data_IF_500583490606
#
_entry.id   IF_500583490606
#
_cell.length_a   1.000
_cell.length_b   1.000
_cell.length_c   1.000
_cell.angle_alpha   90.00
_cell.angle_beta   90.00
_cell.angle_gamma   90.00
#
_symmetry.space_group_name_H-M   'P 1'
#
loop_
_entity.id
_entity.type
_entity.pdbx_description
1 polymer ?
#
# COMPACT_ATOMS: atom_id res chain seq x y z
N UNK A 1 3.93 -24.13 -18.50
CA UNK A 1 3.80 -23.11 -18.71
C UNK A 1 2.09 -23.42 -17.72
N UNK A 2 2.48 -22.82 -17.03
CA UNK A 2 1.51 -22.73 -15.77
C UNK A 2 0.34 -21.39 -16.23
N UNK A 3 -1.41 -22.41 -16.19
CA UNK A 3 -1.83 -20.94 -16.63
C UNK A 3 -1.75 -20.10 -15.48
N UNK A 4 -1.66 -18.50 -16.31
CA UNK A 4 -1.85 -17.44 -15.53
C UNK A 4 -3.00 -17.27 -14.72
N UNK A 5 -2.94 -17.24 -13.40
CA UNK A 5 -3.74 -17.03 -12.09
C UNK A 5 -4.73 -15.78 -12.51
N UNK A 6 -6.36 -15.73 -12.92
CA UNK A 6 -6.94 -14.70 -13.10
C UNK A 6 -6.74 -13.85 -11.87
N UNK A 7 -7.57 -12.41 -12.10
CA UNK A 7 -7.58 -11.26 -11.14
C UNK A 7 -8.89 -11.88 -9.84
N UNK A 8 -9.99 -12.56 -10.50
CA UNK A 8 -10.54 -13.03 -9.68
C UNK A 8 -10.58 -14.24 -8.76
N UNK A 9 -9.22 -14.94 -9.10
CA UNK A 9 -8.89 -15.92 -8.32
C UNK A 9 -7.75 -15.73 -7.44
N UNK A 10 -6.82 -14.25 -7.70
CA UNK A 10 -5.93 -13.94 -6.95
C UNK A 10 -7.25 -13.04 -5.43
N UNK A 11 -8.04 -12.48 -5.89
CA UNK A 11 -9.28 -12.14 -5.13
C UNK A 11 -9.13 -13.07 -4.06
N UNK A 12 -10.12 -14.25 -4.57
CA UNK A 12 -9.78 -15.36 -3.48
C UNK A 12 -8.89 -16.10 -2.75
N UNK A 13 -7.61 -15.98 -3.12
CA UNK A 13 -6.74 -15.96 -2.87
C UNK A 13 -6.06 -15.26 -1.13
N UNK A 14 -6.30 -13.95 -1.96
CA UNK A 14 -6.01 -13.22 -0.76
C UNK A 14 -6.75 -13.02 0.46
N UNK A 15 -8.31 -13.24 0.14
CA UNK A 15 -9.43 -13.68 1.19
C UNK A 15 -9.26 -14.71 2.11
N UNK A 16 -8.75 -15.69 1.78
CA UNK A 16 -8.22 -17.23 2.37
C UNK A 16 -8.14 -17.03 3.61
N UNK A 17 -8.89 -17.41 4.63
CA UNK A 17 -8.89 -17.83 5.76
C UNK A 17 -7.36 -17.94 6.38
N UNK A 18 -6.68 -17.99 6.96
CA UNK A 18 -5.27 -17.69 7.60
C UNK A 18 -4.47 -17.25 6.72
N UNK A 19 -4.28 -16.70 5.91
CA UNK A 19 -3.10 -15.94 5.07
C UNK A 19 -2.62 -14.64 6.37
N UNK A 20 -1.43 -14.65 5.97
CA UNK A 20 -0.22 -13.65 6.75
C UNK A 20 -0.75 -12.52 6.91
N UNK A 21 -0.96 -11.85 8.11
CA UNK A 21 -1.10 -10.31 8.26
C UNK A 21 0.13 -9.46 8.73
N UNK A 22 0.45 -8.38 8.58
CA UNK A 22 1.64 -7.12 8.96
C UNK A 22 1.81 -7.93 10.25
N UNK A 23 1.18 -8.43 11.21
CA UNK A 23 1.23 -8.77 12.28
C UNK A 23 2.00 -10.00 12.77
N UNK A 24 1.98 -10.99 11.78
CA UNK A 24 2.63 -12.42 11.22
C UNK A 24 3.91 -12.15 10.86
N UNK A 25 4.09 -11.10 9.50
CA UNK A 25 5.82 -10.18 9.13
C UNK A 25 6.72 -9.72 10.15
N UNK A 26 5.92 -9.03 10.79
CA UNK A 26 6.76 -7.92 11.14
C UNK A 26 7.97 -8.64 12.14
N UNK A 27 7.73 -9.83 13.11
CA UNK A 27 8.36 -10.50 13.99
C UNK A 27 9.31 -11.57 12.97
N UNK A 28 8.98 -11.47 11.77
CA UNK A 28 9.76 -12.66 11.00
C UNK A 28 11.11 -11.70 10.45
N UNK A 29 10.69 -10.48 10.05
CA UNK A 29 11.09 -9.85 8.98
C UNK A 29 11.85 -8.60 10.12
N UNK A 30 11.62 -7.89 11.33
CA UNK A 30 12.24 -7.03 11.91
C UNK A 30 12.92 -7.67 13.43
N UNK A 31 14.18 -7.25 13.58
CA UNK A 31 14.34 -7.36 15.49
C UNK A 31 13.84 -6.09 15.77
N UNK A 32 13.73 -6.25 17.12
CA UNK A 32 13.12 -5.39 18.51
C UNK A 32 11.88 -4.16 17.71
N UNK A 33 11.08 -4.78 17.46
CA UNK A 33 9.54 -3.48 16.43
C UNK A 33 9.24 -3.34 18.06
N UNK A 34 9.52 -1.72 18.36
CA UNK A 34 8.79 -0.93 19.30
C UNK A 34 7.58 0.02 18.44
N UNK A 35 6.39 -0.61 19.05
CA UNK A 35 5.15 0.18 18.71
C UNK A 35 5.00 1.44 19.43
N UNK A 36 4.29 2.33 18.55
CA UNK A 36 4.49 4.28 19.03
C UNK A 36 3.08 4.19 18.55
N UNK A 37 2.34 4.77 19.56
CA UNK A 37 0.49 5.03 19.15
C UNK A 37 0.23 6.78 19.28
N UNK A 38 -0.92 6.88 18.74
CA UNK A 38 -1.50 7.83 18.69
C UNK A 38 -1.46 8.79 17.03
N UNK A 39 -1.90 10.08 17.15
CA UNK A 39 -1.99 10.70 16.29
C UNK A 39 -1.43 11.90 16.51
N UNK A 40 -1.24 12.19 18.15
CA UNK A 40 -0.60 13.87 18.89
C UNK A 40 -2.21 14.78 18.43
N UNK A 41 -2.92 14.47 18.12
CA UNK A 41 -4.39 14.82 17.99
C UNK A 41 -6.10 14.55 18.20
N UNK A 42 -6.30 13.00 17.78
CA UNK A 42 -7.35 12.98 18.68
C UNK A 42 -7.15 11.10 19.38
N UNK A 43 -6.78 10.38 18.54
CA UNK A 43 -6.31 9.28 19.32
C UNK A 43 -5.72 8.53 18.78
N UNK A 44 -5.71 7.16 18.94
CA UNK A 44 -4.98 6.18 18.61
C UNK A 44 -5.95 5.28 17.28
N UNK A 45 -5.56 4.70 16.49
CA UNK A 45 -6.42 3.99 15.45
C UNK A 45 -5.66 2.38 15.34
N UNK A 46 -6.74 1.22 15.57
CA UNK A 46 -6.16 0.12 15.41
C UNK A 46 -5.87 -0.49 14.10
N UNK A 47 -6.58 0.14 13.33
CA UNK A 47 -6.04 -0.07 11.84
C UNK A 47 -5.29 -0.27 10.79
N UNK A 48 -4.04 1.07 11.94
CA UNK A 48 -2.62 1.25 11.76
C UNK A 48 -1.82 0.87 12.98
N UNK A 49 -0.20 -0.03 12.78
CA UNK A 49 0.58 -0.08 13.30
C UNK A 49 1.94 0.43 12.92
N UNK A 50 2.65 1.11 13.95
CA UNK A 50 3.52 1.24 13.03
C UNK A 50 4.43 1.53 14.57
N UNK A 51 6.15 1.48 14.00
CA UNK A 51 6.83 2.05 15.44
C UNK A 51 8.31 2.08 14.59
N UNK A 52 9.30 1.99 15.53
CA UNK A 52 10.72 1.77 15.05
C UNK A 52 11.23 0.32 14.95
N UNK A 53 12.05 -0.23 14.62
CA UNK A 53 12.63 -1.56 14.59
C UNK A 53 13.80 -1.65 13.87
N UNK A 54 14.47 -2.65 13.95
CA UNK A 54 15.84 -2.70 13.00
C UNK A 54 15.59 -3.98 11.76
N UNK A 55 16.13 -3.73 11.08
CA UNK A 55 15.87 -4.48 9.48
C UNK A 55 17.78 -5.09 9.50
N UNK A 56 18.26 -6.31 9.72
CA UNK A 56 19.36 -6.69 9.62
C UNK A 56 20.62 -5.65 10.12
N UNK A 57 20.08 -5.12 11.17
CA UNK A 57 21.04 -4.01 11.63
C UNK A 57 20.56 -2.27 11.63
N UNK A 58 19.91 -2.30 10.68
CA UNK A 58 19.83 -1.22 9.60
C UNK A 58 18.14 -0.33 10.85
N UNK A 59 18.43 0.77 11.61
CA UNK A 59 17.41 1.31 12.38
C UNK A 59 16.68 1.73 10.95
N UNK A 60 15.13 1.08 11.15
CA UNK A 60 14.25 1.51 10.38
C UNK A 60 12.79 1.73 10.93
N UNK A 61 12.01 2.42 10.06
CA UNK A 61 10.45 3.09 10.89
C UNK A 61 9.34 2.25 9.43
N UNK A 62 8.98 1.39 10.51
CA UNK A 62 7.56 0.57 9.40
C UNK A 62 6.79 1.15 10.52
N UNK A 63 5.71 1.47 9.14
CA UNK A 63 4.13 1.53 9.18
C UNK A 63 3.35 0.62 8.27
N UNK A 64 2.27 0.43 9.09
CA UNK A 64 1.45 -0.88 8.32
C UNK A 64 0.11 -0.62 8.61
N UNK A 65 -0.99 -1.26 7.68
CA UNK A 65 -1.93 -1.50 7.63
C UNK A 65 -2.45 -2.91 8.17
N UNK A 66 -3.30 -2.93 9.13
CA UNK A 66 -3.57 -4.32 10.08
C UNK A 66 -5.22 -4.67 9.99
N UNK A 67 -4.87 -5.86 8.89
CA UNK A 67 -6.05 -6.42 9.23
C UNK A 67 -6.11 -7.46 10.14
N UNK A 68 -7.16 -7.94 10.92
CA UNK A 68 -7.42 -9.29 12.05
C UNK A 68 -7.84 -10.50 10.96
N UNK A 69 -7.00 -11.69 12.24
CA UNK A 69 -8.01 -12.95 11.50
C UNK A 69 -9.34 -13.50 12.36
N UNK A 70 -9.99 -12.73 13.28
CA UNK A 70 -11.00 -13.50 14.02
C UNK A 70 -11.64 -11.87 13.85
N UNK A 71 -13.16 -12.34 13.88
CA UNK A 71 -14.18 -11.05 13.79
C UNK A 71 -14.24 -9.96 15.07
N UNK A 72 -13.31 -10.41 16.69
CA UNK A 72 -12.66 -10.00 17.50
C UNK A 72 -12.24 -8.87 16.91
N UNK A 73 -11.10 -9.16 16.60
CA UNK A 73 -9.46 -8.34 15.99
C UNK A 73 -10.02 -7.74 14.73
N UNK A 74 -10.46 -7.97 13.56
CA UNK A 74 -11.30 -7.26 12.82
C UNK A 74 -12.09 -6.01 13.24
N UNK A 75 -12.89 -6.26 14.25
CA UNK A 75 -13.29 -5.11 14.81
C UNK A 75 -12.49 -4.07 15.58
N UNK A 76 -11.44 -4.81 15.98
CA UNK A 76 -11.06 -3.88 16.42
C UNK A 76 -9.52 -3.04 16.08
N UNK A 77 -9.45 -3.76 14.54
CA UNK A 77 -8.47 -2.26 13.60
C UNK A 77 -9.59 -2.32 11.85
N UNK A 78 -10.82 -2.19 12.51
CA UNK A 78 -11.88 -1.61 11.54
C UNK A 78 -11.82 -2.25 10.24
N UNK A 79 -11.85 -3.54 10.43
CA UNK A 79 -11.72 -4.36 9.49
C UNK A 79 -10.40 -4.20 8.64
N UNK A 80 -9.23 -3.90 8.86
CA UNK A 80 -8.18 -2.86 8.26
C UNK A 80 -8.50 -1.48 7.23
N UNK A 81 -9.71 -1.07 7.40
CA UNK A 81 -9.96 0.74 6.85
C UNK A 81 -9.56 1.65 8.27
N UNK A 82 -8.71 2.28 8.04
CA UNK A 82 -8.05 3.58 8.89
C UNK A 82 -9.14 4.21 8.68
N UNK A 83 -8.86 5.31 9.88
CA UNK A 83 -9.88 6.41 10.59
C UNK A 83 -8.80 7.56 10.29
N UNK A 84 -9.16 8.90 10.11
CA UNK A 84 -8.32 9.80 10.10
C UNK A 84 -7.13 9.79 10.81
N UNK A 85 -7.31 9.69 12.12
CA UNK A 85 -6.08 9.45 13.03
C UNK A 85 -4.81 8.12 13.10
N UNK A 86 -5.68 7.23 12.10
CA UNK A 86 -4.68 5.97 11.37
C UNK A 86 -3.64 6.96 10.85
N UNK A 87 -4.17 7.89 9.77
CA UNK A 87 -3.14 8.24 8.44
C UNK A 87 -2.73 9.46 9.03
N UNK A 88 -2.91 10.06 9.96
CA UNK A 88 -1.97 11.00 10.82
C UNK A 88 -0.88 10.21 11.59
N UNK A 89 -1.39 9.44 12.27
CA UNK A 89 -0.27 8.46 12.84
C UNK A 89 0.48 8.16 12.12
N UNK A 90 0.52 7.54 10.81
CA UNK A 90 1.48 7.22 9.57
C UNK A 90 2.27 8.62 9.05
N UNK A 91 1.62 9.79 8.65
CA UNK A 91 2.56 10.64 8.57
C UNK A 91 3.31 11.10 9.68
N UNK A 92 3.11 11.22 11.21
CA UNK A 92 3.47 11.48 12.27
C UNK A 92 5.07 10.40 11.83
N UNK A 93 5.14 9.69 12.20
CA UNK A 93 5.91 7.98 11.88
C UNK A 93 7.21 8.75 10.75
N UNK A 94 6.77 8.81 9.61
CA UNK A 94 7.01 9.26 8.72
C UNK A 94 7.97 10.55 8.72
N UNK A 95 7.65 11.10 9.41
CA UNK A 95 7.91 12.99 9.48
C UNK A 95 9.52 12.25 10.72
N UNK A 96 8.82 11.36 11.75
CA UNK A 96 9.38 11.19 12.71
C UNK A 96 11.11 10.53 12.09
N UNK A 97 10.46 9.39 11.39
CA UNK A 97 12.26 9.00 10.38
C UNK A 97 12.93 10.07 9.39
N UNK A 98 12.47 10.70 8.73
CA UNK A 98 12.96 11.61 8.23
C UNK A 98 13.48 12.45 8.87
N UNK A 99 13.06 12.96 10.24
CA UNK A 99 13.94 13.83 11.38
C UNK A 99 15.58 12.82 12.01
N UNK A 100 15.25 11.42 11.56
CA UNK A 100 16.32 10.55 12.38
C UNK A 100 17.09 10.18 11.22
N UNK A 101 16.34 10.01 10.30
CA UNK A 101 17.12 9.56 8.99
C UNK A 101 17.03 8.32 9.00
N UNK A 102 16.17 7.12 9.41
CA UNK A 102 15.31 6.08 9.21
C UNK A 102 14.50 6.40 8.07
N UNK A 103 14.88 4.95 7.25
CA UNK A 103 13.97 4.50 5.81
C UNK A 103 12.97 3.94 6.51
N UNK A 104 11.39 4.24 5.82
CA UNK A 104 10.64 4.27 5.69
C UNK A 104 10.06 3.09 5.26
N UNK A 105 9.39 1.77 5.94
CA UNK A 105 8.79 0.35 5.44
C UNK A 105 7.74 0.40 5.65
N UNK A 106 6.79 1.04 4.31
CA UNK A 106 5.17 0.75 4.50
C UNK A 106 4.55 -0.49 4.19
N UNK A 107 3.64 -1.38 4.70
CA UNK A 107 3.03 -2.55 4.80
C UNK A 107 1.54 -1.87 4.29
N UNK A 108 1.46 -2.51 3.53
CA UNK A 108 -0.69 -1.80 2.54
C UNK A 108 -1.40 -3.08 2.66
N UNK A 109 -2.29 -3.04 3.59
CA UNK A 109 -3.50 -4.05 3.52
C UNK A 109 -4.55 -3.78 3.97
N UNK A 110 -5.66 -2.86 2.85
CA UNK A 110 -6.75 -2.11 3.08
C UNK A 110 -7.70 -2.32 2.08
N UNK A 111 -9.00 -2.42 2.39
CA UNK A 111 -9.72 -2.49 1.51
C UNK A 111 -10.25 -1.23 1.02
N UNK A 112 -9.74 0.16 1.81
CA UNK A 112 -9.90 1.54 1.56
C UNK A 112 -9.92 2.04 3.07
N UNK A 113 -10.41 3.47 3.05
CA UNK A 113 -10.58 4.31 3.90
C UNK A 113 -11.91 3.94 5.10
N UNK A 114 -12.04 3.80 6.02
CA UNK A 114 -13.32 3.92 6.99
C UNK A 114 -14.32 4.96 6.59
N UNK A 115 -15.45 4.39 6.89
CA UNK A 115 -16.26 5.34 5.61
C UNK A 115 -17.72 5.42 6.64
N UNK A 116 -17.63 5.53 7.83
CA UNK A 116 -18.45 6.09 8.77
C UNK A 116 -18.29 7.15 9.07
N UNK A 117 -19.29 8.63 9.38
CA UNK A 117 -19.70 9.44 9.60
C UNK A 117 -18.85 9.64 10.72
N UNK A 118 -18.50 8.96 11.78
CA UNK A 118 -17.71 9.98 12.70
C UNK A 118 -16.06 10.00 11.90
N UNK A 119 -15.71 9.26 10.77
CA UNK A 119 -14.46 9.62 10.38
C UNK A 119 -14.88 10.95 9.07
N UNK A 120 -15.31 11.01 8.58
CA UNK A 120 -16.20 12.28 8.23
C UNK A 120 -16.03 13.57 8.33
N UNK A 121 -16.48 13.17 9.73
CA UNK A 121 -16.29 14.25 11.25
C UNK A 121 -14.97 14.74 11.43
N UNK A 122 -14.10 13.95 11.25
CA UNK A 122 -12.43 13.77 11.98
C UNK A 122 -11.96 14.18 10.78
N UNK A 123 -12.24 14.45 9.49
CA UNK A 123 -11.30 14.93 8.50
C UNK A 123 -10.84 13.61 7.82
N UNK A 124 -11.34 12.27 7.22
CA UNK A 124 -10.83 11.47 6.58
C UNK A 124 -9.74 11.80 5.17
N UNK A 125 -11.03 12.61 4.41
CA UNK A 125 -10.57 13.03 3.36
C UNK A 125 -9.04 13.90 3.26
N UNK A 126 -9.27 14.96 4.39
CA UNK A 126 -8.06 15.85 4.46
C UNK A 126 -6.98 14.73 4.90
N UNK A 127 -6.90 14.11 6.13
CA UNK A 127 -5.84 13.59 6.73
C UNK A 127 -5.40 12.14 5.54
N UNK A 128 -6.18 11.68 4.62
CA UNK A 128 -5.64 11.19 3.30
C UNK A 128 -4.71 12.10 2.03
N UNK A 129 -5.75 12.90 1.98
CA UNK A 129 -5.00 14.01 0.92
C UNK A 129 -3.51 14.82 1.86
N UNK A 130 -3.35 14.86 2.61
CA UNK A 130 -2.12 15.29 3.55
C UNK A 130 -1.08 13.99 3.84
N UNK A 131 -1.68 13.12 4.08
CA UNK A 131 -0.51 11.85 3.41
C UNK A 131 0.05 12.04 2.22
N UNK A 132 -0.54 12.08 1.25
CA UNK A 132 0.06 11.48 -0.13
C UNK A 132 0.94 13.27 -0.30
N UNK A 133 0.22 14.17 0.12
CA UNK A 133 1.47 15.55 -0.82
C UNK A 133 2.86 15.55 0.37
N UNK A 134 2.46 15.16 1.33
CA UNK A 134 3.55 15.08 2.44
C UNK A 134 4.30 13.82 2.62
N UNK A 135 4.05 12.92 2.00
CA UNK A 135 5.21 11.73 1.53
C UNK A 135 5.64 11.97 0.36
N UNK A 136 5.39 12.51 -0.16
CA UNK A 136 6.21 12.84 -1.64
C UNK A 136 7.28 14.00 -1.32
N UNK A 137 7.39 14.30 -0.17
CA UNK A 137 8.59 15.54 0.79
C UNK A 137 9.37 14.73 1.50
N UNK A 138 8.88 13.57 1.71
CA UNK A 138 10.23 12.66 2.91
C UNK A 138 11.16 12.88 2.59
N UNK A 139 12.40 13.09 3.03
CA UNK A 139 13.62 13.36 2.89
C UNK A 139 14.28 12.17 3.40
N UNK A 140 14.11 10.82 3.41
CA UNK A 140 14.49 9.72 3.56
C UNK A 140 13.88 8.50 2.41
N UNK A 141 13.89 7.27 2.41
CA UNK A 141 13.76 6.41 1.62
C UNK A 141 12.57 5.59 2.52
N UNK A 142 11.56 5.87 1.06
CA UNK A 142 10.15 5.39 1.76
C UNK A 142 9.78 4.11 0.39
N UNK A 143 9.83 2.60 1.11
CA UNK A 143 9.31 1.78 0.46
C UNK A 143 8.08 1.43 0.66
N UNK A 144 7.37 0.97 -0.03
CA UNK A 144 5.71 0.18 0.19
C UNK A 144 5.74 -0.96 -0.36
N UNK A 145 5.03 -1.94 0.27
CA UNK A 145 4.76 -3.12 0.28
C UNK A 145 3.14 -3.44 0.26
N UNK A 146 2.46 -4.03 -1.10
CA UNK A 146 0.96 -4.39 -0.96
C UNK A 146 1.13 -5.91 -0.81
N UNK A 147 0.32 -6.53 0.65
CA UNK A 147 0.42 -7.52 1.39
C UNK A 147 -0.29 -8.53 0.67
N UNK A 148 -2.21 -7.39 0.22
CA UNK A 148 -3.12 -8.12 -0.10
C UNK A 148 -3.98 -6.83 -1.34
N UNK A 149 -5.28 -6.52 -0.37
CA UNK A 149 -5.51 -5.37 -0.99
C UNK A 149 -5.23 -3.92 -0.71
N UNK A 150 -4.85 -3.57 -2.21
CA UNK A 150 -4.74 -2.04 -2.02
C UNK A 150 -5.55 -1.18 -2.38
N UNK A 151 -6.84 -0.74 -1.80
CA UNK A 151 -8.04 -0.13 -1.97
C UNK A 151 -7.57 1.43 -1.80
N UNK A 152 -7.68 2.11 -3.29
CA UNK A 152 -8.53 3.41 -3.00
C UNK A 152 -7.81 4.53 -1.95
N UNK A 153 -8.20 5.84 -1.90
CA UNK A 153 -7.75 6.29 -1.25
C UNK A 153 -6.68 5.70 0.15
N UNK A 154 -7.12 4.86 0.94
CA UNK A 154 -6.83 4.35 1.82
C UNK A 154 -5.54 4.28 1.92
N UNK A 155 -5.17 3.07 0.63
CA UNK A 155 -3.77 2.80 0.24
C UNK A 155 -2.92 3.15 -0.36
N UNK A 156 -3.37 4.64 -1.13
CA UNK A 156 -2.65 5.64 -1.81
C UNK A 156 -2.07 6.52 -0.83
N UNK A 157 -3.19 6.68 0.20
CA UNK A 157 -2.01 7.52 1.27
C UNK A 157 -1.02 7.00 2.09
N UNK A 158 -0.26 5.97 1.86
CA UNK A 158 0.89 5.24 2.34
C UNK A 158 1.60 4.80 0.81
N UNK A 159 0.84 4.95 -0.43
CA UNK A 159 1.65 4.62 -1.50
C UNK A 159 2.36 5.64 -2.31
N UNK A 160 2.62 6.92 -1.83
CA UNK A 160 3.58 7.39 -2.49
C UNK A 160 4.73 7.08 -1.79
N UNK A 161 5.83 6.81 -2.54
CA UNK A 161 7.26 6.11 -2.21
C UNK A 161 8.10 6.13 -3.20
N UNK A 162 9.63 5.87 -3.13
CA UNK A 162 10.14 5.55 -4.05
C UNK A 162 10.28 4.13 -4.54
N UNK A 163 10.29 3.47 -4.11
CA UNK A 163 9.47 1.90 -4.39
C UNK A 163 8.51 0.93 -4.12
N UNK A 164 7.72 1.04 -5.16
CA UNK A 164 6.38 0.00 -4.65
C UNK A 164 6.78 -1.52 -5.30
N UNK A 165 6.54 -2.48 -4.01
CA UNK A 165 6.14 -3.73 -4.53
C UNK A 165 4.90 -4.58 -4.31
N UNK A 166 4.09 -5.24 -4.47
CA UNK A 166 3.61 -5.95 -4.28
C UNK A 166 3.83 -7.73 -4.18
N UNK A 167 2.55 -8.25 -3.21
CA UNK A 167 3.20 -9.65 -3.32
C UNK A 167 2.03 -10.13 -4.71
N UNK A 168 2.67 -11.48 -5.28
CA UNK A 168 1.99 -12.11 -5.94
C UNK A 168 0.94 -12.10 -6.63
N UNK A 169 0.01 -12.17 -5.38
CA UNK A 169 -1.62 -12.55 -5.38
C UNK A 169 -2.40 -11.06 -4.97
N UNK A 170 -1.55 -9.62 -4.54
CA UNK A 170 -2.22 -8.86 -3.98
C UNK A 170 -2.82 -8.21 -5.20
N UNK A 171 -3.53 -7.39 -4.63
CA UNK A 171 -4.59 -6.43 -6.28
C UNK A 171 -4.51 -4.61 -5.71
N UNK A 172 -4.04 -3.66 -6.04
CA UNK A 172 -4.66 -2.74 -6.07
C UNK A 172 -5.34 -1.83 -7.10
N UNK A 173 -6.14 -1.21 -6.47
CA UNK A 173 -7.24 0.00 -7.47
C UNK A 173 -7.83 0.71 -7.03
N UNK A 174 -8.71 1.76 -7.65
CA UNK A 174 -8.99 2.47 -7.05
C UNK A 174 -10.91 2.95 -6.43
N UNK A 175 -11.10 1.51 -6.47
CA UNK A 175 -12.40 0.76 -6.14
C UNK A 175 -12.74 -0.42 -6.01
N UNK A 176 -13.37 -1.01 -5.17
CA UNK A 176 -13.36 -2.58 -5.23
C UNK A 176 -13.87 -3.03 -6.24
N UNK A 177 -13.61 -4.18 -6.70
CA UNK A 177 -14.64 -4.81 -7.75
C UNK A 177 -16.34 -4.38 -7.70
N UNK A 178 -16.03 -5.06 -6.27
CA UNK A 178 -17.92 -5.05 -5.86
C UNK A 178 -18.58 -3.96 -6.34
N UNK A 179 -17.65 -2.89 -5.92
CA UNK A 179 -18.09 -1.20 -5.88
C UNK A 179 -18.13 -0.81 -7.52
N UNK A 180 -17.24 -1.24 -8.18
CA UNK A 180 -16.91 -1.03 -9.89
C UNK A 180 -18.35 -1.48 -10.67
N UNK A 181 -18.70 -2.99 -10.14
CA UNK A 181 -19.83 -3.83 -10.83
C UNK A 181 -21.38 -2.97 -10.59
N UNK A 182 -21.19 -2.72 -9.01
CA UNK A 182 -22.14 -1.96 -8.16
C UNK A 182 -22.84 -0.66 -9.17
N UNK A 183 -21.81 -0.02 -9.52
CA UNK A 183 -21.78 1.31 -9.96
C UNK A 183 -21.52 1.65 -11.92
N UNK A 184 -21.33 0.91 -11.99
CA UNK A 184 -21.27 0.89 -13.71
C UNK A 184 -22.35 0.05 -13.97
N UNK A 185 -22.46 -1.57 -13.22
CA UNK A 185 -23.61 -2.37 -14.02
C UNK A 185 -24.49 -2.55 -13.57
N UNK A 186 -24.77 -2.01 -12.29
CA UNK A 186 -25.67 -1.56 -11.27
C UNK A 186 -25.90 -2.85 -10.70
N UNK A 187 -25.01 -4.66 -11.02
CA UNK A 187 -24.66 -5.91 -10.07
C UNK A 187 -23.74 -5.84 -9.49
N UNK A 188 -23.60 -6.26 -7.80
CA UNK A 188 -22.41 -5.97 -7.40
C UNK A 188 -22.22 -7.56 -7.57
N UNK A 189 -23.28 -8.52 -7.97
CA UNK A 189 -22.74 -9.83 -7.75
C UNK A 189 -21.55 -10.52 -9.03
N UNK A 190 -21.78 -9.14 -10.15
CA UNK A 190 -20.52 -9.29 -11.01
C UNK A 190 -18.90 -8.88 -10.88
N UNK A 191 -19.07 -9.09 -9.53
CA UNK A 191 -17.82 -8.32 -8.43
C UNK A 191 -16.55 -9.46 -9.01
N UNK A 192 -16.62 -11.15 -9.75
CA UNK A 192 -15.50 -11.84 -9.85
C UNK A 192 -15.30 -11.08 -11.76
N UNK A 193 -16.08 -10.63 -12.34
CA UNK A 193 -16.09 -10.20 -13.94
C UNK A 193 -15.38 -8.79 -14.13
N UNK A 194 -15.80 -8.10 -12.86
CA UNK A 194 -15.41 -6.73 -12.72
C UNK A 194 -13.67 -6.68 -12.19
N UNK A 195 -13.69 -7.88 -11.88
CA UNK A 195 -11.88 -8.22 -11.57
C UNK A 195 -11.26 -8.64 -12.47
N UNK A 196 -11.75 -9.40 -13.45
CA UNK A 196 -11.00 -10.11 -14.15
C UNK A 196 -10.61 -8.66 -15.46
N UNK A 197 -11.40 -7.81 -15.41
CA UNK A 197 -11.36 -6.77 -16.44
C UNK A 197 -10.74 -5.13 -15.90
N UNK A 198 -10.62 -4.83 -14.41
CA UNK A 198 -10.18 -4.30 -14.37
C UNK A 198 -8.61 -3.31 -14.42
N UNK A 199 -7.96 -4.80 -14.39
CA UNK A 199 -6.14 -4.35 -14.88
C UNK A 199 -5.80 -4.09 -13.21
N UNK A 200 -5.98 -4.81 -12.52
CA UNK A 200 -5.68 -4.61 -10.73
C UNK A 200 -4.61 -5.94 -10.46
N UNK A 201 -4.14 -6.59 -10.64
CA UNK A 201 -3.28 -7.88 -10.77
C UNK A 201 -1.86 -6.85 -10.44
N UNK A 202 -0.91 -7.73 -9.53
CA UNK A 202 0.71 -6.85 -9.77
C UNK A 202 1.34 -6.87 -11.28
N UNK A 203 1.05 -8.47 -12.06
CA UNK A 203 1.33 -8.04 -12.89
C UNK A 203 0.72 -7.29 -13.95
N UNK A 204 -0.54 -6.59 -14.04
CA UNK A 204 -1.01 -5.72 -14.66
C UNK A 204 -0.30 -3.94 -14.40
N UNK A 205 -0.17 -4.25 -13.00
CA UNK A 205 0.49 -2.84 -12.43
C UNK A 205 2.12 -2.35 -12.86
N UNK A 206 2.67 -3.72 -12.70
CA UNK A 206 4.17 -3.47 -13.30
C UNK A 206 3.95 -3.48 -14.99
N UNK A 207 2.82 -3.97 -15.50
CA UNK A 207 3.06 -3.27 -17.00
C UNK A 207 2.40 -1.87 -16.98
N UNK A 208 1.65 -1.39 -16.52
CA UNK A 208 1.55 0.04 -16.50
C UNK A 208 2.40 0.72 -15.82
N UNK A 209 2.96 -0.06 -15.19
CA UNK A 209 4.31 1.62 -14.32
C UNK A 209 4.07 2.02 -13.13
N UNK A 210 2.99 1.20 -12.62
CA UNK A 210 2.62 1.70 -11.42
C UNK A 210 3.34 1.03 -9.75
N UNK A 211 3.63 -0.64 -10.44
CA UNK A 211 4.43 -1.55 -9.36
C UNK A 211 5.84 -1.17 -10.46
N UNK A 212 6.62 -1.47 -9.29
CA UNK A 212 7.74 -1.98 -9.60
C UNK A 212 8.41 -3.48 -9.89
N UNK A 213 7.65 -3.79 -8.42
CA UNK A 213 8.17 -5.35 -8.55
C UNK A 213 7.29 -6.36 -7.30
N UNK A 214 7.26 -7.25 -8.03
CA UNK A 214 6.53 -8.27 -7.37
C UNK A 214 7.57 -9.06 -6.82
N UNK A 215 6.99 -9.14 -5.61
CA UNK A 215 7.18 -10.97 -4.80
C UNK A 215 6.81 -12.01 -4.67
N UNK A 216 7.67 -12.86 -4.69
CA UNK A 216 6.86 -13.95 -5.39
C UNK A 216 5.83 -14.69 -3.85
N UNK A 217 5.01 -15.13 -4.14
CA UNK A 217 4.30 -15.83 -2.41
C UNK A 217 4.66 -17.79 -3.21
N UNK A 218 4.51 -18.00 -1.66
CA UNK A 218 4.57 -19.71 -1.93
C UNK A 218 3.69 -20.61 -2.36
N UNK A 219 4.03 -21.39 -3.63
CA UNK A 219 2.99 -22.24 -3.66
C UNK A 219 1.55 -22.40 -3.53
N UNK A 220 1.00 -21.69 -4.18
CA UNK A 220 -0.72 -21.53 -3.80
C UNK A 220 -1.28 -20.45 -3.27
N UNK A 221 -0.02 -19.52 -3.00
CA UNK A 221 -0.34 -18.05 -1.75
C UNK A 221 0.32 -18.09 -0.66
N UNK A 222 0.94 -16.94 -0.06
CA UNK A 222 1.00 -16.89 1.10
C UNK A 222 1.04 -17.52 2.51
N UNK A 223 -0.49 -18.28 2.75
CA UNK A 223 -0.73 -18.94 3.61
C UNK A 223 -0.56 -20.38 3.93
N UNK A 224 0.20 -20.57 2.44
CA UNK A 224 0.91 -21.99 2.60
C UNK A 224 2.21 -22.07 3.29
N UNK A 225 3.01 -21.22 3.29
CA UNK A 225 4.80 -21.08 4.06
C UNK A 225 4.58 -19.25 4.22
N UNK A 226 4.05 -18.85 5.03
CA UNK A 226 4.33 -17.53 5.52
C UNK A 226 5.71 -17.10 5.82
N UNK A 227 6.77 -18.42 6.29
CA UNK A 227 7.96 -17.95 6.67
C UNK A 227 8.64 -17.78 4.94
N UNK A 228 8.49 -18.28 3.62
CA UNK A 228 9.38 -19.02 2.89
C UNK A 228 8.88 -16.84 2.37
N UNK A 229 7.30 -17.02 2.38
CA UNK A 229 6.85 -15.21 1.99
C UNK A 229 7.92 -14.03 2.74
N UNK A 230 7.59 -14.35 3.86
CA UNK A 230 8.63 -13.46 4.36
C UNK A 230 9.96 -12.92 4.28
N UNK A 231 10.76 -14.30 3.96
CA UNK A 231 11.83 -14.09 3.34
C UNK A 231 12.33 -13.40 1.88
N UNK A 232 11.19 -13.87 1.28
CA UNK A 232 10.94 -13.12 0.09
C UNK A 232 10.82 -11.30 0.31
N UNK A 233 10.16 -10.94 0.97
CA UNK A 233 9.76 -9.61 1.54
C UNK A 233 10.71 -8.97 2.06
N UNK A 234 11.59 -9.56 3.16
CA UNK A 234 13.16 -9.40 3.83
C UNK A 234 13.92 -9.21 2.30
N UNK A 235 14.40 -10.13 1.28
CA UNK A 235 14.94 -10.14 0.27
C UNK A 235 14.86 -8.58 -0.43
N UNK A 236 13.59 -8.37 -0.92
CA UNK A 236 13.12 -7.51 -1.77
C UNK A 236 13.22 -6.35 -0.88
N UNK A 237 12.89 -6.00 0.38
CA UNK A 237 13.71 -4.98 1.66
C UNK A 237 15.08 -4.41 0.93
N UNK A 238 15.94 -5.99 1.34
CA UNK A 238 17.27 -5.83 1.34
C UNK A 238 17.74 -4.83 0.01
N UNK A 239 17.27 -5.12 -0.90
CA UNK A 239 18.00 -5.01 -2.34
C UNK A 239 17.32 -3.46 -2.27
N UNK A 240 16.05 -2.97 -2.29
CA UNK A 240 15.28 -1.48 -2.04
C UNK A 240 16.59 -0.86 -1.48
N UNK A 241 16.82 -1.29 0.01
CA UNK A 241 17.21 -0.20 0.55
C UNK A 241 18.62 -0.23 0.21
N UNK A 242 19.16 -1.04 -0.12
CA UNK A 242 20.66 -0.84 -0.97
C UNK A 242 20.46 0.35 -2.12
N UNK A 243 19.51 0.12 -2.94
CA UNK A 243 19.32 1.13 -4.22
C UNK A 243 19.14 2.32 -3.34
N UNK A 244 18.58 2.38 -2.38
CA UNK A 244 17.77 3.73 -2.15
C UNK A 244 18.91 4.57 -0.97
N UNK A 245 20.01 3.97 -0.16
CA UNK A 245 20.60 4.47 0.16
C UNK A 245 21.63 5.06 0.13
N UNK A 246 21.65 4.70 -0.87
CA UNK A 246 22.72 5.21 -2.27
C UNK A 246 22.63 6.74 -2.72
N UNK A 247 21.03 7.28 -2.73
CA UNK A 247 20.93 8.05 -3.35
C UNK A 247 21.48 9.31 -2.75
N UNK A 248 21.31 10.39 -3.48
CA UNK A 248 21.42 11.76 -2.81
C UNK A 248 20.37 12.11 -2.35
N UNK A 249 20.11 13.24 -1.83
CA UNK A 249 18.35 13.73 -1.39
C UNK A 249 17.60 14.81 -2.73
N UNK A 250 18.32 14.93 -3.57
CA UNK A 250 17.42 15.35 -4.36
C UNK A 250 17.61 14.72 -5.52
N UNK A 251 18.82 13.34 -5.88
CA UNK A 251 18.21 12.55 -6.40
C UNK A 251 17.16 11.44 -6.01
N UNK A 252 17.16 11.21 -5.24
CA UNK A 252 16.13 10.71 -4.24
C UNK A 252 14.38 11.31 -4.27
N UNK A 253 14.40 12.22 -3.86
CA UNK A 253 13.35 13.23 -3.93
C UNK A 253 12.21 13.63 -5.78
N UNK A 254 13.59 13.55 -6.54
CA UNK A 254 13.32 14.20 -8.08
C UNK A 254 12.90 12.82 -8.66
N UNK A 255 13.52 11.75 -8.30
CA UNK A 255 12.91 10.25 -8.43
C UNK A 255 11.84 10.02 -8.02
N UNK A 256 11.24 10.32 -6.79
CA UNK A 256 9.92 9.63 -6.91
C UNK A 256 9.11 10.77 -7.04
N UNK A 257 9.36 12.40 -7.30
CA UNK A 257 8.64 13.09 -8.32
C UNK A 257 8.30 12.33 -9.62
N UNK A 258 9.17 12.51 -10.16
CA UNK A 258 9.47 11.75 -11.55
C UNK A 258 8.52 10.45 -11.78
N UNK A 259 8.59 9.57 -11.07
CA UNK A 259 7.44 8.32 -10.97
C UNK A 259 6.55 8.48 -11.08
N UNK A 260 5.87 9.43 -10.37
CA UNK A 260 4.32 9.84 -10.60
C UNK A 260 3.94 10.48 -12.03
N UNK A 261 4.76 10.98 -12.20
CA UNK A 261 5.00 12.35 -13.28
C UNK A 261 4.79 10.98 -15.30
N UNK A 262 5.43 9.53 -14.37
CA UNK A 262 5.82 8.67 -15.44
C UNK A 262 4.62 7.72 -16.09
N UNK A 263 3.27 8.08 -14.81
CA UNK A 263 2.17 7.13 -15.13
C UNK A 263 1.59 7.58 -15.78
N UNK A 264 0.95 6.52 -16.97
CA UNK A 264 0.21 6.88 -17.88
C UNK A 264 0.34 6.90 -19.19
N UNK A 265 -0.29 6.27 -20.11
CA UNK A 265 0.43 6.67 -21.37
C UNK A 265 -0.55 8.22 -22.38
N UNK A 266 -0.04 8.73 -22.76
CA UNK A 266 -0.69 9.55 -23.37
C UNK A 266 0.18 10.43 -24.88
N UNK A 267 -0.87 10.21 -25.83
CA UNK A 267 -0.39 10.52 -27.21
C UNK A 267 -0.63 12.25 -27.37
N UNK A 268 0.69 12.43 -27.55
CA UNK A 268 0.53 14.00 -27.64
C UNK A 268 0.12 13.81 -29.39
N UNK A 269 -1.46 14.04 -29.48
CA UNK A 269 -2.26 14.54 -30.86
C UNK A 269 -1.76 15.71 -31.56
N UNK A 270 -1.14 15.54 -32.57
CA UNK A 270 -1.18 16.72 -33.76
C UNK A 270 -1.40 18.03 -33.32
N UNK A 271 -0.76 18.82 -32.67
CA UNK A 271 -1.57 20.16 -32.46
C UNK A 271 -2.89 20.56 -33.14
N UNK A 272 -4.44 19.88 -33.08
CA UNK A 272 -5.04 20.92 -33.81
C UNK A 272 -4.72 21.49 -33.59
N UNK A 273 -4.71 22.73 -34.55
CA UNK A 273 -4.38 24.39 -34.66
C UNK A 273 -5.63 25.01 -34.61
N UNK A 274 -5.94 25.01 -33.30
CA UNK A 274 -7.48 25.89 -32.60
C UNK A 274 -6.97 27.38 -33.22
N UNK A 275 -7.29 26.95 -34.54
CA UNK A 275 -7.27 28.29 -35.40
C UNK A 275 -8.60 29.18 -34.71
N UNK A 276 -8.45 30.23 -34.33
CA UNK A 276 -9.60 31.20 -34.03
C UNK A 276 -10.56 31.24 -34.78
N UNK A 277 -11.66 31.02 -33.76
CA UNK A 277 -13.09 31.64 -34.57
C UNK A 277 -14.03 31.90 -33.12
N UNK A 278 -13.25 33.06 -32.66
CA UNK A 278 -14.67 33.61 -31.69
C UNK A 278 -14.49 35.03 -31.94
#
# INVERSE_FOLDING_TARGET
>A
MSEAISASQKLDIIRTNGRPTVKDYIPLIFDDFFEMHGDRSFGDDGAITGGIAYFKGIPVTVIAQVKGRTLAENQACNFGMPHPEGYRKALRLARQAEKFHRPVICFVDTSGAYPGVEAEERGVGEAIARSIVEFMSIKTPVITIILGEGGSGGAIAMCVCDELAMLENAIYSVISPRGFASILWKDASREREAADIMKITAEDLVHLKVCDYIIEESAGGAHTDPEQTAENISEYISCALERNLQKGLDEMLNGRYNRYRAIGEFDEGESADCVDQF
#
